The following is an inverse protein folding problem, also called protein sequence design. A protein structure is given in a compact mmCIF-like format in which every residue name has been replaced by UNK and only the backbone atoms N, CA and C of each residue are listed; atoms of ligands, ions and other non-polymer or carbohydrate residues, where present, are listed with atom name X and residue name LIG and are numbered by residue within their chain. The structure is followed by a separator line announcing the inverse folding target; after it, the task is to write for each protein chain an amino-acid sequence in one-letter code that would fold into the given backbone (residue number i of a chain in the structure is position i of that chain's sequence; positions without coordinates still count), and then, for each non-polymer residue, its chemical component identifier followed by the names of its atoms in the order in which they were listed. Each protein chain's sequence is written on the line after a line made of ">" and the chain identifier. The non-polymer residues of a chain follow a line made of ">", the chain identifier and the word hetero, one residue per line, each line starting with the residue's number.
data_IF_670823003066
#
_entry.id   IF_670823003066
#
_cell.length_a   1.000
_cell.length_b   1.000
_cell.length_c   1.000
_cell.angle_alpha   90.00
_cell.angle_beta   90.00
_cell.angle_gamma   90.00
#
_symmetry.space_group_name_H-M   'P 1'
#
loop_
_entity.id
_entity.type
_entity.pdbx_description
1 polymer ?
#
# COMPACT_ATOMS: atom_id res chain seq x y z
N UNK A 1 -9.10 35.91 7.71
CA UNK A 1 -10.04 34.81 7.76
C UNK A 1 -10.63 34.26 6.77
N UNK A 2 -10.17 33.10 6.30
CA UNK A 2 -10.88 32.21 4.83
C UNK A 2 -10.01 31.09 4.82
N UNK A 3 -10.39 30.51 5.94
CA UNK A 3 -10.35 29.06 5.64
C UNK A 3 -11.02 28.46 4.36
N UNK A 4 -10.22 28.27 3.60
CA UNK A 4 -10.58 27.20 1.90
C UNK A 4 -10.98 26.17 2.81
N UNK A 5 -12.42 26.08 2.71
CA UNK A 5 -12.78 24.42 2.67
C UNK A 5 -12.34 23.30 1.79
N UNK A 6 -11.34 22.81 2.10
CA UNK A 6 -11.34 21.82 1.37
C UNK A 6 -12.30 20.80 1.06
N UNK A 7 -13.02 20.74 -0.31
CA UNK A 7 -13.97 19.91 -0.70
C UNK A 7 -13.76 18.54 0.44
N UNK A 8 -14.94 18.01 0.94
CA UNK A 8 -14.77 16.86 2.06
C UNK A 8 -14.18 15.89 1.79
N UNK A 9 -12.92 15.45 2.05
CA UNK A 9 -12.45 14.51 1.40
C UNK A 9 -12.58 12.82 1.70
N UNK A 10 -13.22 12.62 0.30
CA UNK A 10 -13.78 11.48 0.71
C UNK A 10 -13.15 10.07 0.39
N UNK A 11 -12.82 9.23 1.61
CA UNK A 11 -12.56 7.51 1.42
C UNK A 11 -13.14 6.89 1.10
N UNK A 12 -13.42 5.27 0.19
CA UNK A 12 -14.12 4.46 0.12
C UNK A 12 -13.50 3.35 0.21
N UNK A 13 -14.08 2.03 0.46
CA UNK A 13 -13.73 0.85 0.31
C UNK A 13 -13.98 0.46 -1.27
N UNK A 14 -12.70 -0.34 -1.58
CA UNK A 14 -12.59 -1.16 -2.39
C UNK A 14 -12.11 -2.96 -2.68
N UNK A 15 -13.12 -3.85 -2.79
CA UNK A 15 -12.46 -5.25 -3.03
C UNK A 15 -12.02 -5.34 -4.56
N UNK A 16 -11.21 -6.55 -4.00
CA UNK A 16 -10.12 -7.32 -5.07
C UNK A 16 -10.54 -8.76 -5.12
N UNK A 17 -10.37 -9.54 -5.92
CA UNK A 17 -10.79 -10.64 -6.77
C UNK A 17 -9.44 -10.73 -6.55
N UNK A 18 -8.65 -12.15 -6.69
CA UNK A 18 -7.85 -13.00 -6.20
C UNK A 18 -7.71 -13.31 -8.09
N UNK A 19 -7.14 -13.11 -8.94
CA UNK A 19 -6.89 -13.91 -10.74
C UNK A 19 -6.66 -15.32 -10.49
N UNK A 20 -6.48 -16.08 -9.46
CA UNK A 20 -6.26 -17.04 -9.71
C UNK A 20 -6.73 -18.34 -8.78
N UNK A 21 -7.12 -19.20 -9.32
CA UNK A 21 -8.27 -20.35 -9.18
C UNK A 21 -7.66 -20.91 -7.98
N UNK A 22 -6.54 -20.98 -7.58
CA UNK A 22 -5.44 -21.99 -6.96
C UNK A 22 -5.45 -21.74 -5.11
N UNK A 23 -5.58 -20.58 -5.47
CA UNK A 23 -4.66 -19.77 -4.43
C UNK A 23 -5.84 -19.86 -3.21
N UNK A 24 -5.19 -20.00 -1.55
CA UNK A 24 -6.40 -19.95 -0.85
C UNK A 24 -6.81 -18.57 -0.15
N UNK A 25 -5.77 -17.74 -0.70
CA UNK A 25 -6.41 -16.12 -0.49
C UNK A 25 -7.31 -15.36 -1.54
N UNK A 26 -8.62 -15.23 -1.90
CA UNK A 26 -9.99 -15.22 -2.34
C UNK A 26 -9.71 -13.63 -2.62
N UNK A 27 -10.05 -13.27 -1.67
CA UNK A 27 -10.59 -11.44 -1.74
C UNK A 27 -9.11 -10.73 -0.72
N UNK A 28 -9.18 -9.78 -1.54
CA UNK A 28 -8.58 -8.75 -0.92
C UNK A 28 -9.35 -7.25 -0.46
N UNK A 29 -10.15 -6.98 0.13
CA UNK A 29 -10.64 -5.57 0.50
C UNK A 29 -9.83 -4.52 1.29
N UNK A 30 -9.74 -3.34 0.46
CA UNK A 30 -8.71 -1.99 0.93
C UNK A 30 -9.83 -0.52 1.61
N UNK A 31 -9.61 0.29 2.67
CA UNK A 31 -10.24 1.11 3.08
C UNK A 31 -9.68 2.11 3.40
N UNK A 32 -10.43 2.98 3.19
CA UNK A 32 -9.52 4.81 3.09
C UNK A 32 -8.81 5.06 1.79
N UNK A 33 -9.35 4.29 0.81
CA UNK A 33 -8.79 4.91 -1.07
C UNK A 33 -9.96 6.06 -0.86
N UNK A 34 -9.15 6.88 -1.81
CA UNK A 34 -9.33 8.27 -1.92
C UNK A 34 -10.63 8.01 -3.26
N UNK A 35 -11.88 8.45 -3.10
CA UNK A 35 -12.78 8.18 -3.98
C UNK A 35 -13.16 10.18 -4.07
N UNK A 36 -14.05 10.04 -5.61
CA UNK A 36 -14.74 11.20 -5.58
C UNK A 36 -15.93 11.12 -5.86
N UNK A 37 -16.91 12.42 -5.74
CA UNK A 37 -18.28 12.59 -5.94
C UNK A 37 -18.42 13.26 -7.63
N UNK A 38 -19.57 12.34 -8.32
CA UNK A 38 -19.49 12.15 -9.38
C UNK A 38 -20.55 13.33 -9.20
N UNK A 39 -21.31 14.01 -10.32
CA UNK A 39 -22.23 14.96 -10.42
C UNK A 39 -23.71 14.62 -9.74
N UNK A 40 -23.41 13.53 -10.70
CA UNK A 40 -24.98 12.70 -9.83
C UNK A 40 -25.06 12.15 -8.43
N UNK A 41 -23.90 12.71 -7.33
CA UNK A 41 -24.00 12.10 -5.95
C UNK A 41 -23.40 11.48 -5.55
N UNK A 42 -23.10 10.08 -6.92
CA UNK A 42 -22.31 9.12 -6.31
C UNK A 42 -21.05 9.25 -5.68
N UNK A 43 -20.43 8.42 -4.88
CA UNK A 43 -19.26 8.73 -4.50
C UNK A 43 -18.59 7.27 -5.55
N UNK A 44 -17.41 7.70 -6.30
CA UNK A 44 -16.59 6.23 -6.77
C UNK A 44 -14.97 6.57 -6.49
N UNK A 45 -14.83 5.18 -6.43
CA UNK A 45 -13.27 5.37 -6.83
C UNK A 45 -12.75 5.33 -8.00
N UNK A 46 -12.31 6.50 -9.16
CA UNK A 46 -11.88 5.93 -10.35
C UNK A 46 -10.41 5.02 -10.60
N UNK A 47 -10.89 4.46 -11.70
CA UNK A 47 -9.58 3.28 -12.61
C UNK A 47 -8.40 3.26 -12.25
N UNK A 48 -7.85 4.50 -12.11
CA UNK A 48 -6.77 4.76 -11.96
C UNK A 48 -6.12 4.64 -10.80
N UNK A 49 -6.98 5.39 -9.83
CA UNK A 49 -6.45 4.45 -8.39
C UNK A 49 -6.89 3.37 -8.11
N UNK A 50 -8.04 2.62 -8.00
CA UNK A 50 -8.01 1.25 -8.28
C UNK A 50 -6.73 0.25 -8.69
N UNK A 51 -6.45 0.65 -10.34
CA UNK A 51 -5.06 -0.14 -10.65
C UNK A 51 -3.88 0.20 -9.82
N UNK A 52 -3.52 1.33 -9.29
CA UNK A 52 -2.54 1.98 -8.55
C UNK A 52 -2.78 1.39 -7.45
N UNK A 53 -3.54 1.21 -6.75
CA UNK A 53 -3.48 0.01 -5.45
C UNK A 53 -3.75 -1.26 -5.76
N UNK A 54 -4.38 -1.91 -7.27
CA UNK A 54 -3.66 -2.99 -7.56
C UNK A 54 -2.19 -3.57 -7.40
N UNK A 55 -1.47 -2.96 -8.49
CA UNK A 55 -0.32 -2.94 -8.85
C UNK A 55 0.75 -2.72 -7.47
N UNK A 56 0.51 -1.80 -6.85
CA UNK A 56 0.81 -1.23 -5.72
C UNK A 56 1.15 -2.45 -3.76
N UNK A 57 -0.44 -3.25 -4.00
CA UNK A 57 -0.68 -3.81 -2.79
C UNK A 57 -1.03 -5.19 -2.87
N UNK A 58 -2.03 -4.85 -3.73
CA UNK A 58 -2.95 -6.14 -3.91
C UNK A 58 -2.53 -7.35 -4.57
N UNK A 59 -1.99 -7.07 -5.36
CA UNK A 59 -1.21 -8.07 -6.63
C UNK A 59 0.25 -8.78 -5.93
N UNK A 60 0.73 -8.21 -5.14
CA UNK A 60 1.90 -8.57 -4.22
C UNK A 60 1.26 -9.13 -3.19
N UNK A 61 0.35 -8.98 -2.60
CA UNK A 61 -0.35 -9.88 -1.86
C UNK A 61 -0.73 -11.11 -2.12
N UNK A 62 -1.49 -10.70 -3.01
CA UNK A 62 -2.06 -12.31 -3.89
C UNK A 62 -0.83 -13.35 -4.02
N UNK A 63 0.18 -12.74 -4.92
CA UNK A 63 1.27 -13.30 -5.28
C UNK A 63 2.29 -14.18 -4.12
N UNK A 64 2.29 -13.39 -3.10
CA UNK A 64 2.97 -13.89 -1.79
C UNK A 64 1.75 -14.85 -1.12
N UNK A 65 0.71 -14.48 -0.97
CA UNK A 65 0.10 -15.53 -0.37
C UNK A 65 0.02 -17.00 -0.83
N UNK A 66 0.07 -17.49 -2.29
CA UNK A 66 0.38 -18.29 -3.13
C UNK A 66 1.14 -18.89 -2.65
N UNK A 67 2.33 -18.76 -1.86
CA UNK A 67 3.32 -19.40 -1.17
C UNK A 67 3.12 -19.97 -0.24
N UNK A 68 1.77 -19.33 0.16
CA UNK A 68 1.74 -20.00 1.83
C UNK A 68 0.16 -20.25 1.65
N UNK A 69 -0.19 -21.68 1.46
CA UNK A 69 -0.85 -22.79 1.11
C UNK A 69 -1.21 -22.79 2.68
N UNK A 70 -0.92 -22.58 3.55
CA UNK A 70 -1.27 -23.39 4.94
C UNK A 70 -1.97 -22.18 5.97
N UNK A 71 -1.61 -21.10 5.16
CA UNK A 71 -1.85 -19.58 6.08
C UNK A 71 -3.75 -19.42 5.78
N UNK A 72 -3.79 -19.37 7.12
CA UNK A 72 -5.61 -18.89 7.51
C UNK A 72 -5.82 -17.23 6.96
N UNK A 73 -6.17 -17.31 5.93
CA UNK A 73 -6.56 -15.30 5.59
C UNK A 73 -7.88 -14.96 6.46
N UNK A 74 -8.82 -15.75 6.62
CA UNK A 74 -9.89 -14.91 6.79
C UNK A 74 -9.96 -14.30 8.14
N UNK A 75 -8.78 -13.83 8.89
CA UNK A 75 -8.84 -13.08 10.04
C UNK A 75 -7.56 -11.94 9.69
N UNK A 76 -7.12 -12.42 8.62
CA UNK A 76 -5.92 -11.26 8.62
C UNK A 76 -6.47 -10.04 8.27
N UNK A 77 -6.63 -9.30 9.39
CA UNK A 77 -6.74 -7.40 9.52
C UNK A 77 -4.93 -6.38 9.53
N UNK A 78 -4.50 -5.78 8.57
CA UNK A 78 -3.42 -5.12 8.60
C UNK A 78 -3.63 -3.23 7.95
N UNK A 79 -2.76 -3.30 8.57
CA UNK A 79 -3.18 -1.64 8.73
C UNK A 79 -1.59 -0.91 7.85
N UNK A 80 -1.52 -0.26 6.87
CA UNK A 80 0.11 0.44 6.69
C UNK A 80 -0.08 1.97 7.03
N UNK A 81 0.96 2.33 7.60
CA UNK A 81 0.51 3.55 8.33
C UNK A 81 2.24 4.59 7.94
N UNK A 82 1.97 5.86 7.89
CA UNK A 82 2.50 6.59 8.08
C UNK A 82 2.78 7.53 9.28
N UNK A 83 3.79 7.21 9.62
CA UNK A 83 3.87 8.16 11.02
C UNK A 83 4.36 9.63 10.93
N UNK A 84 3.97 9.85 10.37
CA UNK A 84 3.69 11.88 10.11
C UNK A 84 2.96 12.43 9.87
N UNK A 85 1.92 11.79 10.09
CA UNK A 85 0.70 12.22 9.71
C UNK A 85 -0.07 11.98 11.24
N UNK A 86 -1.07 12.93 11.82
CA UNK A 86 -1.08 12.66 13.16
C UNK A 86 -2.76 12.16 12.48
N UNK A 87 -3.00 11.47 14.15
CA UNK A 87 -4.45 10.96 14.12
C UNK A 87 -5.84 11.79 14.19
N UNK A 88 -5.54 12.68 14.34
CA UNK A 88 -6.79 14.06 13.99
C UNK A 88 -6.56 14.65 12.38
N UNK A 89 -5.49 14.20 11.77
CA UNK A 89 -5.42 14.50 10.63
C UNK A 89 -5.74 13.38 9.27
N UNK A 90 -6.16 12.18 10.14
CA UNK A 90 -6.14 10.95 8.95
C UNK A 90 -7.71 11.49 8.91
N UNK A 91 -8.70 11.94 9.13
CA UNK A 91 -10.59 11.40 8.16
C UNK A 91 -10.91 10.52 8.42
N UNK A 92 -10.53 9.28 9.54
CA UNK A 92 -11.45 8.32 9.60
C UNK A 92 -10.68 7.14 11.03
N UNK A 93 -11.09 7.15 11.47
CA UNK A 93 -11.35 5.73 12.96
C UNK A 93 -10.06 5.01 12.68
N UNK A 94 -9.42 4.90 13.29
CA UNK A 94 -8.02 3.73 13.24
C UNK A 94 -8.44 2.93 14.86
N UNK A 95 -8.04 1.72 14.60
CA UNK A 95 -8.59 0.75 15.82
C UNK A 95 -7.07 0.97 16.72
N UNK A 96 -7.05 0.98 17.98
CA UNK A 96 -6.22 1.12 18.92
C UNK A 96 -5.47 0.20 18.83
N UNK A 97 -4.11 0.43 18.16
CA UNK A 97 -3.15 -0.59 18.67
C UNK A 97 -2.96 -1.58 19.26
N UNK A 98 -2.43 -2.44 20.17
CA UNK A 98 -2.20 -2.96 21.00
C UNK A 98 -0.66 -3.76 21.06
N UNK A 99 -0.53 -4.46 22.60
CA UNK A 99 1.45 -4.86 22.15
C UNK A 99 1.45 -6.23 21.77
N UNK A 100 0.19 -7.17 21.10
CA UNK A 100 -0.27 -8.08 20.58
C UNK A 100 -0.25 -8.19 19.42
N UNK A 101 -0.69 -6.71 18.62
CA UNK A 101 -0.43 -6.65 17.27
C UNK A 101 1.44 -6.71 16.96
N UNK A 102 1.04 -7.23 15.26
CA UNK A 102 2.46 -7.79 14.87
C UNK A 102 3.01 -5.91 14.18
N UNK A 103 4.25 -5.70 14.65
CA UNK A 103 4.62 -4.52 13.84
C UNK A 103 5.72 -4.67 13.31
N UNK A 104 5.64 -4.81 12.16
CA UNK A 104 7.01 -4.72 10.77
C UNK A 104 7.46 -3.61 10.46
N UNK A 105 8.77 -3.32 10.41
CA UNK A 105 9.41 -1.80 10.34
C UNK A 105 10.17 -1.59 9.03
N UNK A 106 9.95 -1.51 7.71
CA UNK A 106 10.77 -0.89 7.33
C UNK A 106 11.99 -0.98 7.23
N UNK A 107 13.09 -2.16 6.62
CA UNK A 107 14.73 -2.07 6.19
C UNK A 107 15.16 -1.03 5.60
N UNK A 108 13.95 -0.10 4.58
CA UNK A 108 14.91 0.14 3.46
C UNK A 108 13.93 2.09 3.64
N UNK A 109 15.31 2.61 3.88
CA UNK A 109 15.10 4.24 4.44
C UNK A 109 14.84 4.60 3.24
N UNK A 110 14.49 4.49 1.63
CA UNK A 110 13.87 4.86 1.10
C UNK A 110 12.28 4.75 1.04
N UNK A 111 11.73 3.68 1.87
CA UNK A 111 10.53 3.76 1.52
C UNK A 111 9.74 4.65 2.13
N UNK A 112 8.61 5.40 1.63
CA UNK A 112 7.85 6.05 2.45
C UNK A 112 6.37 5.35 3.15
N UNK A 113 6.65 4.21 3.13
CA UNK A 113 5.81 3.19 4.21
C UNK A 113 6.81 2.54 5.37
N UNK A 114 7.19 3.02 6.05
CA UNK A 114 7.71 3.23 7.38
C UNK A 114 6.93 1.82 8.04
N UNK A 115 5.61 1.87 8.17
CA UNK A 115 5.75 0.56 9.32
C UNK A 115 4.47 -0.05 8.50
N UNK A 116 3.93 -1.09 9.09
CA UNK A 116 2.64 -2.19 9.05
C UNK A 116 2.25 -2.71 10.30
N UNK A 117 1.23 -2.32 10.71
CA UNK A 117 0.66 -3.28 12.11
C UNK A 117 -0.43 -4.39 11.43
N UNK A 118 -0.04 -5.72 11.84
CA UNK A 118 -1.01 -6.53 11.53
C UNK A 118 -1.46 -7.36 12.64
N UNK A 119 -3.14 -6.89 12.97
CA UNK A 119 -3.76 -7.19 13.94
C UNK A 119 -3.51 -8.57 14.58
N UNK A 120 -3.34 -8.76 15.94
CA UNK A 120 -3.52 -10.60 16.37
C UNK A 120 -4.98 -10.34 16.69
N UNK A 121 -5.25 -11.75 16.37
CA UNK A 121 -6.88 -12.59 16.37
C UNK A 121 -6.79 -13.26 17.62
N UNK A 122 -6.19 -13.15 18.89
CA UNK A 122 -6.11 -13.52 19.72
C UNK A 122 -5.35 -15.11 19.67
N UNK A 123 -4.20 -14.83 18.79
CA UNK A 123 -3.46 -15.74 18.74
C UNK A 123 -2.50 -16.24 19.84
N UNK A 124 -2.57 -17.68 20.43
CA UNK A 124 -1.51 -18.46 21.45
C UNK A 124 -0.01 -18.60 20.89
N UNK A 125 1.07 -18.65 21.37
CA UNK A 125 2.21 -19.06 21.30
C UNK A 125 2.97 -18.95 20.25
N UNK A 126 2.60 -19.93 19.89
CA UNK A 126 3.20 -21.23 18.69
C UNK A 126 2.69 -20.52 17.16
N UNK A 127 1.10 -20.63 17.64
CA UNK A 127 0.08 -20.29 16.80
C UNK A 127 0.45 -18.62 16.02
N UNK A 128 0.86 -18.30 17.33
CA UNK A 128 1.45 -16.20 17.28
C UNK A 128 2.33 -16.53 15.91
N UNK A 129 3.61 -17.16 16.44
CA UNK A 129 5.14 -17.18 15.62
C UNK A 129 5.11 -16.98 14.63
N UNK A 130 3.77 -18.49 14.19
CA UNK A 130 3.58 -19.09 12.78
C UNK A 130 2.82 -18.05 12.11
N UNK A 131 2.26 -17.33 12.44
CA UNK A 131 1.20 -16.32 11.75
C UNK A 131 2.25 -15.01 11.56
N UNK A 132 2.87 -14.73 12.77
CA UNK A 132 4.16 -13.76 12.32
C UNK A 132 4.43 -13.78 11.30
N UNK A 133 5.38 -14.51 11.45
CA UNK A 133 6.71 -14.89 10.19
C UNK A 133 5.68 -15.27 9.01
N UNK A 134 4.24 -15.78 8.37
CA UNK A 134 3.79 -15.53 7.75
C UNK A 134 3.97 -13.90 7.03
N UNK A 135 2.52 -13.50 8.54
CA UNK A 135 2.70 -11.80 7.77
C UNK A 135 3.94 -11.18 7.16
N UNK A 136 5.23 -11.23 8.10
CA UNK A 136 6.22 -10.64 7.89
C UNK A 136 6.67 -10.99 6.34
N UNK A 137 6.29 -12.81 5.95
CA UNK A 137 7.07 -12.84 4.38
C UNK A 137 5.64 -11.99 3.22
N UNK A 138 4.98 -12.09 3.92
CA UNK A 138 3.36 -11.62 3.10
C UNK A 138 3.62 -9.79 2.93
N UNK A 139 4.35 -9.35 3.99
CA UNK A 139 3.65 -7.91 4.07
C UNK A 139 5.44 -7.14 3.33
N UNK A 140 6.75 -7.76 3.53
CA UNK A 140 7.43 -6.93 3.66
C UNK A 140 8.09 -6.62 1.97
N UNK A 141 7.26 -7.68 1.30
CA UNK A 141 7.81 -6.81 -0.26
C UNK A 141 6.71 -5.48 -0.52
N UNK A 142 6.19 -5.55 0.37
CA UNK A 142 5.13 -4.23 0.44
C UNK A 142 5.95 -2.83 0.32
N UNK A 143 7.14 -2.79 1.32
CA UNK A 143 7.74 -1.78 1.05
C UNK A 143 9.02 -1.45 0.34
N UNK A 144 9.18 -2.17 -0.66
CA UNK A 144 10.10 -1.76 -1.69
C UNK A 144 9.13 -0.97 -2.72
N UNK A 145 7.70 -1.28 -2.89
CA UNK A 145 6.95 -0.80 -3.37
C UNK A 145 6.53 0.99 -3.62
N UNK A 146 6.86 1.27 -1.92
CA UNK A 146 6.73 2.49 -1.59
C UNK A 146 7.77 3.26 -2.00
N UNK A 147 8.97 3.21 -2.62
CA UNK A 147 10.31 3.63 -2.63
C UNK A 147 9.84 4.75 -3.84
N UNK A 148 9.89 5.85 -4.06
CA UNK A 148 9.82 6.86 -5.11
C UNK A 148 10.52 6.47 -6.06
N UNK A 149 10.23 6.90 -7.29
CA UNK A 149 11.15 7.12 -8.63
C UNK A 149 12.30 8.15 -8.33
N UNK A 150 13.32 7.89 -8.75
CA UNK A 150 14.14 9.39 -8.69
C UNK A 150 13.59 10.32 -9.43
N UNK A 151 14.01 11.18 -8.75
CA UNK A 151 13.33 12.56 -9.88
C UNK A 151 14.08 12.92 -10.94
N UNK A 152 13.50 13.07 -12.29
CA UNK A 152 14.62 13.40 -13.44
C UNK A 152 15.14 14.28 -13.02
N UNK A 153 16.60 14.19 -12.95
CA UNK A 153 17.76 14.92 -12.79
C UNK A 153 17.29 16.04 -14.41
N UNK A 154 17.29 17.35 -13.50
CA UNK A 154 17.15 18.11 -15.01
C UNK A 154 18.52 18.32 -15.54
N UNK A 155 18.33 17.33 -17.09
CA UNK A 155 19.72 17.17 -17.67
C UNK A 155 20.14 18.68 -17.89
N UNK A 156 21.17 19.34 -17.03
CA UNK A 156 22.25 19.96 -17.93
C UNK A 156 23.10 19.50 -18.74
N UNK A 157 22.32 19.99 -19.86
CA UNK A 157 23.55 19.31 -20.98
C UNK A 157 24.70 20.32 -20.69
N UNK A 158 25.52 18.66 -19.76
CA UNK A 158 27.01 18.93 -20.00
C UNK A 158 28.17 17.92 -19.51
N UNK A 159 27.35 16.46 -19.68
CA UNK A 159 29.16 15.84 -19.55
C UNK A 159 28.62 14.69 -20.58
N UNK A 160 29.52 14.84 -21.77
CA UNK A 160 29.71 13.19 -22.62
C UNK A 160 30.78 12.66 -21.84
N UNK A 161 30.60 11.14 -22.31
CA UNK A 161 30.94 9.90 -21.25
C UNK A 161 30.94 9.85 -20.23
N UNK A 162 29.07 8.63 -19.89
CA UNK A 162 29.76 7.72 -18.56
C UNK A 162 28.88 7.11 -19.38
N UNK A 163 29.46 5.40 -19.81
CA UNK A 163 29.08 3.89 -19.85
C UNK A 163 27.69 3.58 -19.28
N UNK A 164 27.20 3.97 -18.37
CA UNK A 164 25.85 3.75 -17.44
C UNK A 164 24.63 4.86 -18.00
N UNK A 165 24.78 5.17 -19.31
CA UNK A 165 24.19 6.12 -19.92
C UNK A 165 23.18 5.58 -20.68
N UNK A 166 23.64 4.49 -21.67
CA UNK A 166 23.39 3.13 -22.22
C UNK A 166 22.11 2.17 -21.44
N UNK A 167 22.06 1.87 -20.53
CA UNK A 167 21.50 1.40 -19.75
C UNK A 167 20.18 2.19 -19.29
N UNK A 168 19.56 3.38 -19.64
CA UNK A 168 19.15 4.37 -19.37
C UNK A 168 18.28 4.71 -20.50
N UNK A 169 18.20 4.47 -21.48
CA UNK A 169 17.81 4.63 -22.59
C UNK A 169 16.90 3.20 -23.02
N UNK A 170 17.18 1.91 -22.26
CA UNK A 170 16.54 0.95 -22.07
C UNK A 170 15.32 0.83 -20.78
N UNK A 171 15.41 2.51 -19.97
CA UNK A 171 14.57 2.33 -18.95
C UNK A 171 13.39 3.51 -19.36
N UNK A 172 13.73 4.43 -20.30
CA UNK A 172 12.75 5.37 -21.51
C UNK A 172 11.16 4.36 -21.31
N UNK A 173 11.05 2.87 -21.42
CA UNK A 173 9.69 2.88 -21.95
C UNK A 173 8.93 2.32 -20.28
N UNK A 174 9.72 2.46 -19.55
CA UNK A 174 9.23 1.92 -18.03
C UNK A 174 8.84 3.70 -16.83
N UNK A 175 8.68 4.58 -17.70
CA UNK A 175 7.78 5.43 -17.36
C UNK A 175 6.75 5.04 -15.73
N UNK A 176 6.98 5.05 -14.63
CA UNK A 176 5.76 4.37 -13.52
C UNK A 176 4.60 5.35 -13.94
N UNK A 177 3.87 4.74 -14.56
CA UNK A 177 2.50 5.38 -14.57
C UNK A 177 2.18 5.62 -13.53
N UNK A 178 2.29 5.51 -12.16
CA UNK A 178 2.04 5.71 -10.83
C UNK A 178 3.26 6.60 -9.92
N UNK A 179 4.37 7.41 -11.04
CA UNK A 179 4.92 8.17 -10.06
C UNK A 179 4.24 9.37 -9.24
N UNK A 180 3.61 9.95 -10.22
CA UNK A 180 2.96 11.18 -9.52
C UNK A 180 1.92 10.47 -8.23
N UNK A 181 1.16 9.82 -8.51
CA UNK A 181 0.29 9.17 -7.44
C UNK A 181 1.26 8.15 -6.41
N UNK A 182 2.62 8.07 -6.32
CA UNK A 182 3.31 7.44 -5.73
C UNK A 182 4.11 8.86 -5.16
N UNK A 183 4.51 10.02 -5.28
CA UNK A 183 5.05 11.28 -4.94
C UNK A 183 3.80 11.73 -3.94
N UNK A 184 2.40 11.75 -4.38
CA UNK A 184 1.36 12.12 -3.24
C UNK A 184 0.87 11.01 -3.35
N UNK A 185 1.18 9.71 -2.62
CA UNK A 185 0.86 8.45 -1.89
C UNK A 185 -0.34 9.46 -0.65
N UNK A 186 -1.86 8.97 -1.18
CA UNK A 186 -2.59 9.63 -0.64
C UNK A 186 -3.25 8.85 0.87
N UNK A 187 -2.59 8.88 1.64
CA UNK A 187 -3.21 7.49 2.94
C UNK A 187 -2.26 7.84 4.04
N UNK A 188 -3.14 8.56 4.66
CA UNK A 188 -2.62 8.68 6.32
C UNK A 188 -2.55 7.72 7.35
N UNK A 189 -2.74 6.16 6.80
CA UNK A 189 -3.18 5.18 6.91
C UNK A 189 -4.15 3.85 6.51
N UNK A 190 -3.38 2.95 5.83
CA UNK A 190 -4.66 2.25 4.85
C UNK A 190 -4.40 0.65 5.52
N UNK A 191 -6.25 0.48 5.79
CA UNK A 191 -6.65 -0.68 6.00
C UNK A 191 -6.91 -1.93 4.51
N UNK A 192 -5.64 -2.89 5.41
CA UNK A 192 -6.12 -4.39 4.58
C UNK A 192 -6.85 -4.84 5.20
N UNK A 193 -8.23 -5.43 4.64
CA UNK A 193 -9.15 -6.53 5.50
C UNK A 193 -8.53 -7.96 4.34
N UNK A 194 -7.91 -8.75 4.78
CA UNK A 194 -7.85 -9.88 4.00
C UNK A 194 -8.66 -10.94 4.46
N UNK A 195 -9.34 -11.73 3.63
CA UNK A 195 -11.14 -12.86 3.53
C UNK A 195 -10.32 -13.91 2.32
#
# INVERSE_FOLDING_TARGET
>A
MTQSYDPEKIFLDIGFRSPESEGSLRTIELFGVPGERLPNGECIVNQKVQRFFDDLIVRIIFYQGRQLPDCNFEYLKVWLYDTETRDAQRGYDIPKIDRYDLEISSNNSLSRLEKIYVLDNGLTNSEYERWAKTAEQLFNPLFQKFVLPPEPQSIEANSIFNPFLKLVENIHDSLDSYSNLKRNLFFNALIIQID
#
